data_IF_070145392445
#
_entry.id   IF_070145392445
#
_cell.length_a   1.000
_cell.length_b   1.000
_cell.length_c   1.000
_cell.angle_alpha   90.00
_cell.angle_beta   90.00
_cell.angle_gamma   90.00
#
_symmetry.space_group_name_H-M   'P 1'
#
loop_
_entity.id
_entity.type
_entity.pdbx_description
1 polymer ?
#
# COMPACT_ATOMS: atom_id res chain seq x y z
N UNK A 1 4.28 -1.72 9.86
CA UNK A 1 3.50 -3.26 9.52
C UNK A 1 2.14 -3.07 10.29
N UNK A 2 1.50 -3.62 9.16
CA UNK A 2 -0.21 -3.44 8.87
C UNK A 2 -0.56 -5.23 9.46
N UNK A 3 -1.08 -4.92 10.63
CA UNK A 3 -2.09 -5.47 11.50
C UNK A 3 -3.98 -5.28 11.27
N UNK A 4 -4.84 -6.10 10.08
CA UNK A 4 -5.95 -5.73 9.78
C UNK A 4 -6.83 -6.69 11.15
N UNK A 5 -7.53 -6.13 11.91
CA UNK A 5 -8.09 -6.24 12.62
C UNK A 5 -10.09 -6.63 12.68
N UNK A 6 -10.64 -7.63 12.39
CA UNK A 6 -11.97 -7.73 12.40
C UNK A 6 -13.10 -7.50 13.29
N UNK A 7 -13.72 -6.35 14.04
CA UNK A 7 -14.97 -6.31 14.45
C UNK A 7 -15.03 -6.13 15.50
N UNK A 8 -16.08 -5.41 16.17
CA UNK A 8 -16.15 -4.38 17.17
C UNK A 8 -16.47 -4.47 18.45
N UNK A 9 -17.15 -5.41 19.18
CA UNK A 9 -17.11 -5.54 20.77
C UNK A 9 -15.44 -5.93 21.14
N UNK A 10 -15.12 -6.76 20.58
CA UNK A 10 -13.79 -7.48 21.05
C UNK A 10 -13.08 -6.60 20.55
N UNK A 11 -12.86 -5.91 19.38
CA UNK A 11 -11.71 -5.17 18.76
C UNK A 11 -11.11 -3.89 19.87
N UNK A 12 -11.83 -3.57 20.52
CA UNK A 12 -11.38 -1.99 21.72
C UNK A 12 -10.86 -3.01 22.65
N UNK A 13 -11.09 -4.12 23.29
CA UNK A 13 -10.16 -4.91 24.49
C UNK A 13 -8.80 -5.29 23.46
N UNK A 14 -9.05 -5.95 22.29
CA UNK A 14 -7.79 -6.91 21.56
C UNK A 14 -6.65 -5.19 21.36
N UNK A 15 -7.25 -4.31 20.60
CA UNK A 15 -6.12 -3.12 20.78
C UNK A 15 -5.52 -2.61 21.58
N UNK A 16 -6.54 -2.71 22.97
CA UNK A 16 -5.99 -2.33 24.26
C UNK A 16 -4.45 -3.29 24.60
N UNK A 17 -4.95 -4.59 24.62
CA UNK A 17 -4.56 -5.97 25.27
C UNK A 17 -3.44 -6.27 23.94
N UNK A 18 -3.13 -5.46 22.71
CA UNK A 18 -1.88 -5.34 21.96
C UNK A 18 -0.84 -4.40 22.06
N UNK A 19 -1.52 -3.21 22.05
CA UNK A 19 -0.93 -2.15 22.68
C UNK A 19 -0.28 -2.09 24.10
N UNK A 20 -0.85 -2.92 25.17
CA UNK A 20 0.06 -2.60 26.18
C UNK A 20 0.98 -3.97 26.32
N UNK A 21 0.38 -5.05 25.88
CA UNK A 21 2.06 -5.75 25.22
C UNK A 21 3.12 -5.29 24.58
N UNK A 22 2.34 -4.90 23.23
CA UNK A 22 4.13 -4.13 22.75
C UNK A 22 4.96 -3.25 23.15
N UNK A 23 4.07 -2.26 24.08
CA UNK A 23 4.94 -1.32 25.03
C UNK A 23 5.35 -2.04 25.98
N UNK A 24 5.03 -3.09 26.54
CA UNK A 24 5.53 -4.12 28.07
C UNK A 24 6.82 -4.43 27.19
N UNK A 25 6.51 -5.16 25.77
CA UNK A 25 7.43 -6.42 25.29
C UNK A 25 8.92 -5.67 24.38
N UNK A 26 8.21 -4.15 23.92
CA UNK A 26 9.47 -3.92 23.00
C UNK A 26 10.02 -2.25 23.43
N UNK A 27 10.93 -2.56 24.99
CA UNK A 27 11.64 -1.92 25.70
C UNK A 27 12.53 -0.95 25.14
N UNK A 28 12.90 -0.97 23.52
CA UNK A 28 14.05 -0.11 22.93
C UNK A 28 13.58 0.49 21.46
N UNK A 29 11.95 -0.25 21.19
CA UNK A 29 11.94 0.63 19.51
C UNK A 29 11.22 1.47 20.18
N UNK A 30 11.22 3.08 19.72
CA UNK A 30 9.60 3.71 19.74
C UNK A 30 8.67 3.49 18.99
N UNK A 31 8.16 2.75 18.53
CA UNK A 31 7.55 2.38 17.14
C UNK A 31 6.19 2.69 17.80
N UNK A 32 5.65 4.11 16.73
CA UNK A 32 4.47 4.47 17.12
C UNK A 32 3.45 3.73 16.50
N UNK A 33 2.18 3.67 17.16
CA UNK A 33 0.94 2.59 16.99
C UNK A 33 -0.14 3.91 16.89
N UNK A 34 -0.49 3.61 15.38
CA UNK A 34 -1.94 4.15 15.21
C UNK A 34 -2.92 2.83 14.89
N UNK A 35 -4.22 3.12 15.42
CA UNK A 35 -5.46 2.70 14.97
C UNK A 35 -5.76 3.55 14.32
N UNK A 36 -6.50 2.85 13.13
CA UNK A 36 -7.57 3.18 11.80
C UNK A 36 -8.54 2.60 11.84
N UNK A 37 -9.45 3.32 12.33
CA UNK A 37 -11.00 3.19 12.53
C UNK A 37 -11.99 3.61 11.44
N UNK A 38 -12.90 3.36 11.03
CA UNK A 38 -13.81 3.82 9.76
C UNK A 38 -14.29 2.48 8.97
N UNK A 39 -14.72 3.72 7.71
CA UNK A 39 -15.27 2.63 6.44
C UNK A 39 -13.64 1.74 5.89
N UNK A 40 -13.68 1.07 4.69
CA UNK A 40 -13.01 1.17 4.10
C UNK A 40 -11.92 1.92 3.45
N UNK A 41 -12.92 2.53 2.97
CA UNK A 41 -12.35 3.55 2.02
C UNK A 41 -11.71 4.97 2.93
N UNK A 42 -12.04 5.35 4.37
CA UNK A 42 -11.60 6.34 5.18
C UNK A 42 -10.41 5.76 6.12
N UNK A 43 -10.37 4.21 5.91
CA UNK A 43 -9.00 3.68 6.54
C UNK A 43 -8.07 3.80 5.33
N UNK A 44 -7.86 3.32 4.28
CA UNK A 44 -7.39 3.40 3.12
C UNK A 44 -6.84 4.97 2.97
N UNK A 45 -7.65 6.06 3.09
CA UNK A 45 -7.34 7.08 2.98
C UNK A 45 -6.50 8.18 4.00
N UNK A 46 -6.82 7.41 5.37
CA UNK A 46 -5.60 7.72 6.56
C UNK A 46 -4.75 6.75 6.42
N UNK A 47 -4.77 5.93 5.85
CA UNK A 47 -3.43 5.03 6.00
C UNK A 47 -2.21 5.89 4.92
N UNK A 48 -2.97 5.91 3.70
CA UNK A 48 -2.43 6.53 2.41
C UNK A 48 -1.75 7.51 2.95
N UNK A 49 -2.33 8.70 3.56
CA UNK A 49 -1.45 9.71 3.85
C UNK A 49 -1.00 9.67 5.13
N UNK A 50 -0.44 8.61 6.20
CA UNK A 50 0.00 8.56 7.31
C UNK A 50 1.45 7.29 7.37
N UNK A 51 1.86 6.73 5.85
CA UNK A 51 2.27 5.69 5.62
C UNK A 51 4.06 6.54 5.67
N UNK A 52 4.90 6.03 6.47
CA UNK A 52 6.26 6.72 6.90
C UNK A 52 6.47 5.05 7.05
N UNK A 53 7.64 4.70 6.30
CA UNK A 53 8.10 3.00 6.55
C UNK A 53 8.49 3.12 8.25
N UNK A 54 8.51 3.22 9.22
CA UNK A 54 8.66 3.03 10.86
C UNK A 54 7.38 3.23 11.64
N UNK A 55 6.22 3.26 11.41
CA UNK A 55 5.08 2.94 12.32
C UNK A 55 4.38 1.71 12.17
N UNK A 56 3.74 1.18 13.11
CA UNK A 56 2.76 0.11 13.06
C UNK A 56 1.19 1.08 13.23
N UNK A 57 0.42 0.05 12.04
CA UNK A 57 -0.84 0.82 11.75
C UNK A 57 -1.82 -0.53 12.32
N UNK A 58 -2.78 -0.23 13.13
CA UNK A 58 -3.75 -1.92 13.46
C UNK A 58 -4.95 -0.70 12.38
N UNK A 59 -5.36 -1.59 11.31
CA UNK A 59 -6.66 -1.39 10.52
C UNK A 59 -7.76 -2.79 11.08
N UNK A 60 -8.74 -1.38 11.57
CA UNK A 60 -10.10 -2.04 12.07
C UNK A 60 -10.98 -2.19 11.05
N UNK A 61 -11.07 -3.48 9.88
CA UNK A 61 -11.92 -3.46 8.86
C UNK A 61 -11.75 -4.21 8.12
N UNK A 62 -11.49 -4.42 6.40
CA UNK A 62 -11.31 -5.03 5.42
C UNK A 62 -11.78 -6.47 5.47
N UNK A 63 -13.51 -6.36 5.94
CA UNK A 63 -14.30 -7.57 6.08
C UNK A 63 -14.48 -8.55 4.58
N UNK A 64 -14.21 -8.15 3.02
CA UNK A 64 -14.43 -8.97 2.45
C UNK A 64 -13.17 -8.99 1.66
N UNK A 65 -12.75 -9.62 1.21
CA UNK A 65 -11.53 -10.33 0.14
C UNK A 65 -10.70 -9.36 -0.46
N UNK A 66 -11.77 -8.54 -1.53
CA UNK A 66 -11.01 -7.48 -2.35
C UNK A 66 -10.09 -6.33 -1.13
N UNK A 67 -10.90 -5.76 -0.36
CA UNK A 67 -9.79 -5.18 0.44
C UNK A 67 -9.09 -5.51 0.93
N UNK A 68 -9.31 -6.61 1.36
CA UNK A 68 -7.78 -7.25 2.17
C UNK A 68 -6.83 -7.14 0.98
N UNK A 69 -7.01 -7.62 -0.26
CA UNK A 69 -5.88 -7.58 -1.47
C UNK A 69 -5.56 -6.29 -1.44
N UNK A 70 -6.56 -5.21 -1.25
CA UNK A 70 -6.28 -3.73 -1.84
C UNK A 70 -4.97 -3.30 -0.50
N UNK A 71 -4.86 -3.62 0.84
CA UNK A 71 -4.12 -3.00 1.82
C UNK A 71 -3.05 -4.20 1.48
N UNK A 72 -3.30 -5.20 0.84
CA UNK A 72 -2.03 -6.35 0.73
C UNK A 72 -1.02 -5.69 -0.09
N UNK A 73 -1.77 -4.71 -1.63
CA UNK A 73 -1.13 -3.97 -2.52
C UNK A 73 -0.38 -2.63 -2.32
N UNK A 74 -1.14 -2.28 -0.49
CA UNK A 74 -0.64 -1.42 0.04
C UNK A 74 0.92 -1.59 0.37
N UNK A 75 0.71 -2.58 1.71
CA UNK A 75 1.65 -3.33 1.87
C UNK A 75 2.93 -3.36 1.20
N UNK A 76 2.59 -4.13 -0.23
CA UNK A 76 4.03 -4.29 -1.32
C UNK A 76 4.19 -3.24 -1.56
N UNK A 77 3.50 -2.14 -2.36
CA UNK A 77 4.22 -0.82 -2.73
C UNK A 77 5.02 -0.03 -1.48
N UNK A 78 4.45 0.11 -0.18
CA UNK A 78 5.04 0.50 0.98
C UNK A 78 6.86 -0.41 1.65
N UNK A 79 6.59 -1.36 0.94
CA UNK A 79 7.33 -2.76 1.70
C UNK A 79 7.71 -2.73 3.19
N UNK A 80 6.13 -2.28 3.63
CA UNK A 80 5.76 -3.20 4.43
C UNK A 80 5.37 -4.24 5.48
N UNK A 81 5.85 -5.17 6.02
CA UNK A 81 5.40 -5.73 6.43
C UNK A 81 3.58 -6.18 6.74
N UNK A 82 2.80 -6.83 6.20
CA UNK A 82 1.73 -7.39 6.38
C UNK A 82 0.86 -8.52 7.35
N UNK A 83 0.12 -8.56 7.87
CA UNK A 83 -0.67 -9.42 8.89
C UNK A 83 -2.13 -8.98 8.86
N UNK A 84 -2.64 -10.37 8.50
CA UNK A 84 -4.21 -10.36 8.93
C UNK A 84 -4.50 -11.30 10.52
N UNK A 85 -4.83 -10.11 11.22
CA UNK A 85 -5.74 -10.96 12.55
C UNK A 85 -7.38 -11.20 12.73
N UNK A 86 -7.63 -12.27 12.63
CA UNK A 86 -9.09 -12.97 12.37
C UNK A 86 -9.54 -12.70 14.01
N UNK A 87 -10.64 -11.76 14.20
CA UNK A 87 -11.37 -12.01 15.28
C UNK A 87 -12.63 -12.09 14.82
N UNK A 88 -13.02 -13.31 15.28
CA UNK A 88 -14.21 -13.86 14.77
C UNK A 88 -15.69 -12.86 15.70
N UNK A 89 -16.58 -12.81 15.03
CA UNK A 89 -17.55 -12.67 15.20
C UNK A 89 -19.03 -13.00 14.69
N UNK A 90 -19.86 -13.56 15.20
CA UNK A 90 -20.88 -13.93 14.88
C UNK A 90 -21.91 -13.59 14.46
N UNK A 91 -21.94 -12.16 14.53
CA UNK A 91 -22.84 -10.90 14.03
C UNK A 91 -22.79 -10.48 12.79
N UNK A 92 -21.70 -10.46 12.04
CA UNK A 92 -20.55 -10.14 10.94
C UNK A 92 -20.98 -11.71 9.74
N UNK A 93 -21.45 -11.11 8.29
CA UNK A 93 -21.24 -12.23 7.57
C UNK A 93 -19.80 -12.05 7.00
N UNK A 94 -18.50 -12.45 7.24
CA UNK A 94 -17.48 -11.89 6.21
C UNK A 94 -16.81 -13.03 5.64
N UNK A 95 -15.90 -12.76 4.90
CA UNK A 95 -15.18 -13.70 4.05
C UNK A 95 -14.04 -14.18 4.43
N UNK A 96 -14.87 -15.73 4.55
CA UNK A 96 -13.53 -16.60 4.87
C UNK A 96 -12.07 -16.56 4.44
N UNK A 97 -10.90 -16.20 5.08
CA UNK A 97 -9.48 -16.26 4.61
C UNK A 97 -9.40 -17.54 4.45
N UNK A 98 -8.75 -16.93 2.64
CA UNK A 98 -8.29 -18.69 1.46
C UNK A 98 -6.73 -18.92 2.25
N UNK A 99 -6.50 -19.56 2.62
CA UNK A 99 -5.00 -19.56 3.03
C UNK A 99 -4.06 -19.97 1.39
N UNK A 100 -4.47 -20.47 0.94
CA UNK A 100 -4.29 -20.18 -0.50
C UNK A 100 -3.57 -19.73 -1.53
N UNK A 101 -4.35 -17.76 -0.90
CA UNK A 101 -3.27 -17.05 -1.61
C UNK A 101 -3.04 -15.98 -0.67
N UNK A 102 -1.69 -15.99 -2.03
CA UNK A 102 -0.52 -15.16 -1.18
C UNK A 102 -0.47 -13.88 -0.54
N UNK A 103 -1.96 -13.66 -0.95
CA UNK A 103 -2.27 -11.79 -0.10
C UNK A 103 -3.21 -12.20 0.88
N UNK A 104 -3.85 -13.23 1.25
CA UNK A 104 -4.78 -13.50 2.32
C UNK A 104 -4.19 -14.46 3.33
N UNK A 105 -2.74 -14.46 3.51
CA UNK A 105 -1.96 -14.61 4.35
C UNK A 105 -0.59 -14.07 5.07
N UNK A 106 0.20 -13.56 5.89
CA UNK A 106 -0.12 -14.70 7.15
C UNK A 106 -1.64 -14.38 7.62
N UNK A 107 -2.36 -15.27 8.44
CA UNK A 107 -3.22 -15.15 9.47
C UNK A 107 -3.60 -15.59 10.95
N UNK A 108 -3.68 -15.06 11.90
CA UNK A 108 -3.83 -15.65 13.20
C UNK A 108 -5.11 -15.01 13.55
N UNK A 109 -5.57 -16.69 14.16
CA UNK A 109 -7.09 -16.41 14.59
C UNK A 109 -7.24 -16.96 15.89
N UNK A 110 -7.61 -15.62 16.41
CA UNK A 110 -7.37 -15.13 17.95
C UNK A 110 -8.17 -16.43 18.83
N UNK A 111 -9.06 -16.82 18.23
CA UNK A 111 -10.27 -17.92 19.12
C UNK A 111 -9.34 -19.49 19.03
N UNK A 112 -8.27 -19.65 18.26
CA UNK A 112 -7.89 -20.81 17.92
C UNK A 112 -5.98 -20.65 18.50
N UNK A 113 -6.08 -19.52 19.02
CA UNK A 113 -4.31 -19.13 18.84
C UNK A 113 -4.57 -18.26 20.64
N UNK A 114 -4.19 -19.31 22.13
CA UNK A 114 -4.16 -18.70 23.05
C UNK A 114 -3.01 -17.73 23.39
N UNK A 115 -2.09 -17.93 22.26
CA UNK A 115 -0.97 -17.06 23.01
C UNK A 115 -0.97 -16.15 21.26
N UNK A 116 -1.75 -15.56 21.13
CA UNK A 116 -1.89 -14.66 19.57
C UNK A 116 -0.98 -13.38 19.76
N UNK A 117 -0.93 -12.79 21.16
CA UNK A 117 -0.36 -11.56 21.48
C UNK A 117 1.29 -12.40 20.90
N UNK A 118 1.80 -13.15 21.43
CA UNK A 118 3.45 -13.59 21.17
C UNK A 118 3.24 -13.72 19.89
N UNK A 119 2.53 -14.37 19.27
CA UNK A 119 2.43 -14.63 17.83
C UNK A 119 2.83 -13.46 16.42
N UNK A 120 1.93 -12.87 17.51
CA UNK A 120 1.91 -11.26 16.09
C UNK A 120 3.05 -10.57 16.87
N UNK A 121 3.82 -10.47 17.66
CA UNK A 121 4.87 -9.98 18.25
C UNK A 121 6.07 -10.12 17.78
N UNK A 122 6.06 -11.84 17.72
CA UNK A 122 7.59 -12.64 16.50
C UNK A 122 7.42 -12.27 15.64
N UNK A 123 6.23 -12.34 15.22
CA UNK A 123 5.49 -11.87 13.46
C UNK A 123 6.27 -10.79 13.04
N UNK A 124 6.12 -9.22 13.92
CA UNK A 124 6.60 -8.17 14.12
C UNK A 124 8.17 -8.02 13.76
N UNK A 125 8.54 -9.22 14.84
CA UNK A 125 10.12 -8.39 15.15
C UNK A 125 10.83 -9.35 14.11
N UNK A 126 10.29 -10.46 13.10
CA UNK A 126 11.09 -11.85 12.92
C UNK A 126 11.46 -10.32 11.56
N UNK A 127 9.89 -10.06 10.91
CA UNK A 127 10.16 -9.04 9.40
C UNK A 127 10.92 -7.91 10.25
N UNK A 128 10.89 -7.45 11.09
CA UNK A 128 11.96 -6.20 11.44
C UNK A 128 12.97 -6.20 10.81
N UNK A 129 13.18 -7.87 11.03
CA UNK A 129 15.07 -8.00 11.15
C UNK A 129 14.97 -8.80 9.36
N UNK A 130 13.86 -8.84 8.68
CA UNK A 130 13.90 -9.06 7.25
C UNK A 130 13.96 -7.76 6.02
N UNK A 131 14.01 -6.64 6.41
CA UNK A 131 14.24 -5.47 5.78
C UNK A 131 15.21 -5.24 5.09
N UNK A 132 16.70 -6.29 5.62
CA UNK A 132 17.57 -6.24 4.77
C UNK A 132 18.21 -7.10 3.43
N UNK A 133 17.29 -8.15 3.07
CA UNK A 133 17.37 -9.40 2.13
C UNK A 133 16.28 -9.81 1.09
N UNK A 134 15.06 -9.28 0.66
CA UNK A 134 14.74 -9.58 0.11
C UNK A 134 14.42 -8.48 -1.33
N UNK A 135 16.05 -8.37 -1.92
CA UNK A 135 15.51 -7.78 -3.47
C UNK A 135 16.72 -8.83 -3.85
N UNK A 136 16.12 -9.66 -4.10
CA UNK A 136 16.85 -10.89 -6.03
C UNK A 136 15.54 -11.82 -5.50
N UNK A 137 15.29 -12.05 -7.36
CA UNK A 137 14.64 -12.94 -7.75
C UNK A 137 12.94 -12.74 -7.74
N UNK A 138 12.66 -11.68 -8.74
CA UNK A 138 12.12 -12.50 -9.92
C UNK A 138 13.05 -12.29 -11.05
N UNK A 139 13.56 -13.30 -11.82
CA UNK A 139 14.21 -13.52 -12.87
C UNK A 139 13.02 -13.41 -13.94
N UNK A 140 13.86 -12.00 -14.47
CA UNK A 140 12.42 -11.45 -15.99
C UNK A 140 13.33 -12.74 -16.77
N UNK A 141 11.94 -13.43 -17.01
CA UNK A 141 11.76 -14.90 -17.93
C UNK A 141 11.19 -13.71 -19.16
N UNK A 142 12.22 -13.94 -20.21
CA UNK A 142 11.47 -12.96 -21.72
C UNK A 142 11.21 -14.22 -21.99
N UNK A 143 10.01 -15.11 -21.83
CA UNK A 143 9.16 -15.79 -23.24
C UNK A 143 8.04 -15.22 -23.67
N UNK A 144 8.61 -14.92 -24.89
CA UNK A 144 7.97 -14.46 -25.72
C UNK A 144 6.78 -15.61 -26.43
N UNK A 145 6.04 -15.53 -25.67
CA UNK A 145 4.69 -15.91 -25.86
C UNK A 145 3.58 -15.56 -27.01
N UNK A 146 3.57 -16.12 -28.14
CA UNK A 146 3.04 -16.16 -29.20
C UNK A 146 1.45 -15.59 -29.54
N UNK A 147 1.29 -14.66 -30.27
CA UNK A 147 -0.22 -14.13 -30.78
C UNK A 147 -0.71 -15.51 -31.16
N UNK A 148 -2.15 -15.64 -30.88
CA UNK A 148 -2.94 -16.20 -30.88
C UNK A 148 -4.24 -14.91 -30.81
N UNK A 149 -5.66 -15.12 -32.07
CA UNK A 149 -6.30 -14.39 -32.05
C UNK A 149 -7.38 -14.24 -30.92
N UNK A 150 -7.94 -13.05 -30.89
CA UNK A 150 -9.47 -12.87 -30.73
C UNK A 150 -10.07 -12.68 -29.30
N UNK A 151 -10.55 -12.27 -29.17
CA UNK A 151 -11.89 -11.47 -28.06
C UNK A 151 -12.32 -12.12 -26.89
N UNK A 152 -11.73 -11.42 -25.74
CA UNK A 152 -12.37 -10.95 -24.69
C UNK A 152 -12.36 -9.38 -24.22
N UNK A 153 -12.28 -8.53 -24.03
CA UNK A 153 -12.15 -7.29 -24.10
C UNK A 153 -12.39 -7.14 -22.47
N UNK A 154 -11.45 -7.17 -21.63
CA UNK A 154 -11.59 -6.92 -20.63
C UNK A 154 -10.18 -5.81 -19.76
N UNK A 155 -10.83 -4.66 -19.28
CA UNK A 155 -9.94 -3.62 -19.45
C UNK A 155 -9.69 -3.81 -17.65
N UNK A 156 -8.64 -4.85 -17.27
CA UNK A 156 -7.91 -4.53 -15.76
C UNK A 156 -6.82 -4.12 -15.63
N UNK A 157 -6.68 -3.13 -15.41
CA UNK A 157 -5.65 -2.63 -14.33
C UNK A 157 -4.06 -2.47 -15.02
N UNK A 158 -3.83 -3.00 -16.36
CA UNK A 158 -2.02 -3.67 -16.18
C UNK A 158 -1.54 -1.79 -17.43
N UNK A 159 -2.81 -1.63 -17.50
CA UNK A 159 -2.15 -0.28 -18.64
C UNK A 159 -2.53 0.93 -18.43
N UNK A 160 -2.92 1.39 -17.37
CA UNK A 160 -3.34 2.82 -17.01
C UNK A 160 -2.18 3.40 -16.35
N UNK A 161 -1.02 3.07 -15.78
CA UNK A 161 0.26 3.29 -15.12
C UNK A 161 0.99 3.76 -16.17
N UNK A 162 0.93 2.52 -17.39
CA UNK A 162 1.78 2.72 -18.10
C UNK A 162 1.34 3.84 -19.49
N UNK A 163 0.15 4.07 -19.37
CA UNK A 163 -0.33 5.06 -19.76
C UNK A 163 -0.26 6.67 -19.27
N UNK A 164 -0.49 6.27 -18.22
CA UNK A 164 0.00 7.93 -17.30
C UNK A 164 1.35 7.97 -17.52
N UNK A 165 2.48 7.26 -17.43
CA UNK A 165 3.74 7.16 -17.82
C UNK A 165 4.20 7.64 -18.87
N UNK A 166 3.53 7.25 -20.31
CA UNK A 166 3.55 7.66 -21.17
C UNK A 166 3.20 9.30 -21.25
N UNK A 167 2.36 9.55 -20.57
CA UNK A 167 1.53 10.87 -21.27
C UNK A 167 2.71 11.68 -20.58
N UNK A 168 3.07 11.87 -19.29
CA UNK A 168 4.44 12.41 -18.35
C UNK A 168 5.04 12.18 -19.66
N UNK A 169 5.85 11.24 -20.30
CA UNK A 169 6.97 11.36 -20.82
C UNK A 169 6.75 12.15 -22.13
N UNK A 170 5.92 12.32 -22.64
CA UNK A 170 5.43 12.96 -23.48
C UNK A 170 5.56 14.36 -23.23
N UNK A 171 5.07 15.14 -22.11
CA UNK A 171 5.48 16.23 -21.68
C UNK A 171 6.78 16.59 -21.37
N UNK A 172 7.34 15.24 -20.55
CA UNK A 172 8.89 15.97 -20.49
C UNK A 172 9.37 15.98 -21.70
N UNK A 173 9.47 15.67 -22.99
CA UNK A 173 9.78 15.45 -24.25
C UNK A 173 9.94 17.11 -24.40
N UNK A 174 8.88 17.68 -24.85
CA UNK A 174 9.05 19.31 -24.10
C UNK A 174 9.96 19.86 -23.93
N UNK A 175 11.03 19.48 -23.00
CA UNK A 175 12.15 20.30 -22.15
C UNK A 175 13.41 19.33 -21.98
N UNK A 176 13.44 18.00 -23.48
CA UNK A 176 14.76 16.98 -23.15
C UNK A 176 15.61 18.25 -23.42
N UNK A 177 15.72 19.48 -23.98
CA UNK A 177 17.20 20.16 -24.10
C UNK A 177 17.74 20.78 -22.97
N UNK A 178 17.33 20.85 -21.71
CA UNK A 178 17.53 22.04 -20.69
C UNK A 178 17.99 21.34 -19.55
N UNK A 179 18.85 22.30 -19.03
CA UNK A 179 19.49 22.14 -17.85
C UNK A 179 19.55 21.31 -16.24
N UNK A 180 20.28 20.72 -15.80
CA UNK A 180 19.97 19.45 -14.58
C UNK A 180 18.83 19.78 -13.91
N UNK A 181 18.67 21.08 -13.69
CA UNK A 181 17.79 21.73 -12.56
C UNK A 181 16.38 21.64 -13.10
N UNK A 182 15.94 21.52 -14.59
CA UNK A 182 14.63 21.27 -15.65
C UNK A 182 14.26 19.80 -14.61
N UNK A 183 15.29 18.85 -14.73
CA UNK A 183 15.20 16.98 -14.63
C UNK A 183 15.07 17.20 -13.05
N UNK A 184 15.43 17.86 -12.46
CA UNK A 184 15.44 17.72 -10.64
C UNK A 184 13.70 17.94 -10.70
N UNK A 185 12.91 19.07 -11.46
CA UNK A 185 11.84 19.58 -11.32
C UNK A 185 11.18 18.69 -11.97
N UNK A 186 11.11 18.23 -13.08
CA UNK A 186 10.66 17.43 -13.66
C UNK A 186 10.07 15.69 -12.93
N UNK A 187 11.49 15.10 -12.13
CA UNK A 187 11.45 14.23 -11.47
C UNK A 187 10.21 14.21 -10.03
N UNK A 188 10.59 15.34 -9.74
CA UNK A 188 9.89 15.49 -7.88
C UNK A 188 8.61 16.17 -8.51
N UNK A 189 7.83 16.48 -9.88
CA UNK A 189 6.31 16.73 -10.27
C UNK A 189 6.18 15.67 -10.87
N UNK A 190 6.89 14.24 -11.37
CA UNK A 190 6.30 13.42 -11.30
C UNK A 190 5.94 12.62 -10.34
N UNK A 191 6.82 12.70 -9.51
CA UNK A 191 6.61 11.46 -8.29
C UNK A 191 5.28 12.06 -7.42
N UNK A 192 5.12 13.59 -7.29
CA UNK A 192 4.27 13.78 -7.27
C UNK A 192 2.70 13.37 -7.72
N UNK A 193 2.90 13.64 -9.30
CA UNK A 193 1.72 13.04 -9.94
C UNK A 193 1.65 11.46 -10.07
N UNK A 194 2.71 10.59 -10.27
CA UNK A 194 2.20 9.47 -10.01
C UNK A 194 1.88 8.98 -8.56
N UNK A 195 2.13 9.60 -7.17
CA UNK A 195 0.99 9.44 -5.99
C UNK A 195 -0.20 9.80 -5.95
N UNK A 196 -0.20 10.67 -7.09
CA UNK A 196 -1.62 11.55 -6.54
C UNK A 196 -2.69 10.63 -7.94
N UNK A 197 -2.30 10.11 -8.46
CA UNK A 197 -2.90 9.10 -9.47
C UNK A 197 -3.11 7.97 -9.43
N UNK A 198 -2.52 7.15 -8.85
CA UNK A 198 -2.38 6.00 -7.96
C UNK A 198 -3.09 6.05 -6.92
N UNK A 199 -3.55 7.47 -6.11
CA UNK A 199 -4.28 7.65 -5.09
C UNK A 199 -6.08 7.60 -5.56
N UNK A 200 -6.14 8.21 -6.28
CA UNK A 200 -7.29 8.43 -6.93
C UNK A 200 -7.29 8.89 -8.63
N UNK A 201 -7.60 7.30 -9.43
CA UNK A 201 -7.39 7.60 -10.59
C UNK A 201 -8.19 8.54 -11.36
N UNK A 202 -7.36 9.19 -12.68
CA UNK A 202 -7.92 10.24 -12.50
C UNK A 202 -7.71 10.01 -14.24
N UNK A 203 -8.54 10.65 -15.67
CA UNK A 203 -8.26 10.26 -16.64
C UNK A 203 -7.58 11.02 -17.34
N UNK A 204 -6.05 10.44 -18.57
CA UNK A 204 -5.24 10.58 -19.02
C UNK A 204 -4.98 12.13 -19.24
N UNK A 205 -6.07 12.63 -20.11
CA UNK A 205 -6.22 14.33 -19.87
C UNK A 205 -6.13 15.27 -19.00
N UNK A 206 -6.85 14.13 -17.40
CA UNK A 206 -6.78 15.34 -16.17
C UNK A 206 -5.21 15.00 -15.80
N UNK A 207 -4.39 13.88 -16.04
CA UNK A 207 -3.15 13.82 -15.74
C UNK A 207 -2.12 14.47 -15.89
N UNK A 208 -2.26 14.82 -18.06
CA UNK A 208 -1.38 15.56 -18.92
C UNK A 208 -1.97 17.02 -18.02
N UNK A 209 -2.95 16.95 -18.37
CA UNK A 209 -3.05 19.25 -17.66
C UNK A 209 -2.86 19.34 -15.43
N UNK A 210 -2.97 18.64 -15.13
CA UNK A 210 -2.32 18.45 -13.80
C UNK A 210 -0.69 18.34 -13.83
N UNK A 211 -0.20 17.37 -14.43
CA UNK A 211 1.58 17.85 -14.82
C UNK A 211 2.08 18.26 -14.96
N UNK A 212 0.87 19.25 -16.48
CA UNK A 212 1.51 20.59 -17.07
C UNK A 212 2.15 21.05 -16.52
N UNK A 213 0.32 21.50 -15.35
CA UNK A 213 0.76 22.94 -14.66
C UNK A 213 1.63 22.59 -13.29
N UNK A 214 1.63 21.95 -13.09
CA UNK A 214 2.60 21.71 -11.87
C UNK A 214 4.05 22.13 -12.30
N UNK A 215 4.35 21.44 -13.15
CA UNK A 215 5.88 21.68 -14.04
C UNK A 215 5.93 23.57 -14.26
N UNK A 216 4.96 23.56 -14.86
CA UNK A 216 4.80 25.27 -15.16
C UNK A 216 5.16 26.28 -13.73
N UNK A 217 4.68 25.47 -12.62
CA UNK A 217 4.36 26.76 -11.07
C UNK A 217 5.40 26.25 -10.80
N UNK A 218 6.72 25.01 -10.96
CA UNK A 218 7.57 24.55 -10.00
C UNK A 218 9.23 25.54 -10.66
N UNK A 219 8.98 25.21 -12.20
CA UNK A 219 9.39 25.99 -13.35
C UNK A 219 9.54 27.40 -12.64
N UNK A 220 8.56 28.16 -12.65
CA UNK A 220 8.46 29.93 -12.26
C UNK A 220 9.00 30.31 -11.18
N UNK A 221 8.79 29.28 -9.57
CA UNK A 221 9.40 29.21 -8.33
C UNK A 221 10.35 29.29 -8.36
N UNK A 222 11.03 28.68 -9.50
CA UNK A 222 12.66 28.34 -9.22
C UNK A 222 12.86 28.97 -10.69
N UNK A 223 12.49 30.37 -10.79
CA UNK A 223 13.27 31.00 -11.79
C UNK A 223 13.37 31.04 -13.21
N UNK A 224 13.07 30.21 -13.69
CA UNK A 224 13.43 28.67 -14.95
C UNK A 224 12.66 29.29 -15.82
N UNK A 225 11.29 30.11 -15.69
CA UNK A 225 9.69 30.32 -16.40
C UNK A 225 9.27 31.72 -16.41
#
# INVERSE_FOLDING_TARGET
ILVIAANTEKITQFNTELCNYITETQTNTKSEIHILDGTFLEIKSKLLSLVDCKKIFILNGAFYKSERYEFYCISRRFNTSFLIVHIPDKTINYEATQFTSSFDGPVIDIEHDSQYLDTIVKYMNKNSKSTRAHTSNMTRNNQTLNVSKEESRDPSCNDYLKNVQLAINEIRSTYSDQSFVYKEVLDACETVTIRLVSLNPKTIEDVKHFYSKMVVNELKLKGLQ
#
